data_IF_121255707415
#
_entry.id   IF_121255707415
#
_cell.length_a   1.000
_cell.length_b   1.000
_cell.length_c   1.000
_cell.angle_alpha   90.00
_cell.angle_beta   90.00
_cell.angle_gamma   90.00
#
_symmetry.space_group_name_H-M   'P 1'
#
loop_
_entity.id
_entity.type
_entity.pdbx_description
1 polymer ?
#
# COMPACT_ATOMS: atom_id res chain seq x y z
N UNK A 1 -11.95 -8.54 -7.66
CA UNK A 1 -10.47 -9.01 -8.50
C UNK A 1 -10.37 -10.22 -7.81
N UNK A 2 -10.17 -10.92 -8.91
CA UNK A 2 -10.05 -12.41 -9.28
C UNK A 2 -8.65 -13.03 -8.36
N UNK A 3 -7.76 -12.61 -8.58
CA UNK A 3 -6.39 -13.09 -8.02
C UNK A 3 -6.14 -12.32 -6.60
N UNK A 4 -6.70 -11.43 -6.19
CA UNK A 4 -6.72 -11.13 -4.95
C UNK A 4 -8.03 -11.41 -3.96
N UNK A 5 -8.05 -12.07 -3.26
CA UNK A 5 -9.02 -12.61 -2.54
C UNK A 5 -9.22 -11.58 -0.55
N UNK A 6 -10.07 -11.81 -0.30
CA UNK A 6 -10.46 -11.02 0.65
C UNK A 6 -9.13 -11.66 1.99
N UNK A 7 -9.16 -12.85 1.96
CA UNK A 7 -8.40 -13.19 3.02
C UNK A 7 -6.34 -12.80 2.77
N UNK A 8 -6.44 -12.86 1.72
CA UNK A 8 -5.15 -12.24 1.49
C UNK A 8 -5.14 -10.30 1.57
N UNK A 9 -6.17 -9.83 1.41
CA UNK A 9 -6.44 -8.36 1.68
C UNK A 9 -6.51 -7.98 3.52
N UNK A 10 -7.07 -9.22 3.90
CA UNK A 10 -7.46 -8.91 5.09
C UNK A 10 -5.75 -9.49 6.38
N UNK A 11 -5.36 -10.32 5.85
CA UNK A 11 -3.58 -10.91 6.16
C UNK A 11 -3.08 -8.95 5.92
N UNK A 12 -3.13 -8.09 4.72
CA UNK A 12 -2.45 -7.40 4.45
C UNK A 12 -2.69 -6.47 5.40
N UNK A 13 -3.61 -6.14 5.88
CA UNK A 13 -4.44 -4.88 6.93
C UNK A 13 -4.18 -5.42 7.96
N UNK A 14 -4.10 -6.47 8.68
CA UNK A 14 -3.87 -7.10 9.90
C UNK A 14 -2.51 -6.73 9.89
N UNK A 15 -1.42 -7.23 9.19
CA UNK A 15 -0.05 -7.27 9.41
C UNK A 15 0.54 -5.90 9.10
N UNK A 16 -0.08 -5.20 8.30
CA UNK A 16 0.49 -3.62 8.47
C UNK A 16 0.08 -2.83 9.50
N UNK A 17 -1.00 -2.45 10.06
CA UNK A 17 -2.00 -2.48 11.16
C UNK A 17 -1.12 -2.77 12.48
N UNK A 18 -1.09 -3.90 12.83
CA UNK A 18 -0.27 -5.01 13.80
C UNK A 18 1.23 -4.28 14.18
N UNK A 19 2.21 -4.36 12.82
CA UNK A 19 3.44 -3.34 12.89
C UNK A 19 3.32 -1.95 13.60
N UNK A 20 2.76 -1.11 12.41
CA UNK A 20 2.92 0.05 13.17
C UNK A 20 1.98 0.46 14.74
N UNK A 21 0.93 -0.40 15.02
CA UNK A 21 0.78 -0.29 16.56
C UNK A 21 1.59 -0.90 17.52
N UNK A 22 2.60 -1.95 16.90
CA UNK A 22 3.64 -2.70 18.20
C UNK A 22 4.92 -1.73 18.26
N UNK A 23 5.12 -0.82 16.87
CA UNK A 23 6.43 0.57 16.79
C UNK A 23 5.72 2.00 17.13
N UNK A 24 4.03 1.70 17.89
CA UNK A 24 4.12 3.13 17.78
C UNK A 24 4.47 4.40 16.77
N UNK A 25 4.19 3.94 15.87
CA UNK A 25 4.36 4.75 13.99
C UNK A 25 2.65 5.62 14.22
N UNK A 26 2.86 7.12 13.73
CA UNK A 26 2.15 7.85 13.63
C UNK A 26 1.68 7.38 12.21
N UNK A 27 0.81 6.59 12.48
CA UNK A 27 0.15 6.05 10.90
C UNK A 27 -0.90 4.98 11.49
N UNK A 28 -1.85 5.92 10.78
CA UNK A 28 -3.76 5.38 10.90
C UNK A 28 -3.71 4.38 10.34
N UNK A 29 -4.37 3.53 11.06
CA UNK A 29 -4.86 1.45 10.54
C UNK A 29 -5.86 2.24 9.07
N UNK A 30 -5.15 0.63 8.59
CA UNK A 30 -5.90 1.08 7.14
C UNK A 30 -7.53 0.01 7.00
N UNK A 31 -8.09 0.23 6.09
CA UNK A 31 -9.15 -0.72 6.24
C UNK A 31 -8.72 -2.03 4.92
N UNK A 32 -9.23 -2.82 4.59
CA UNK A 32 -9.38 -3.42 3.20
C UNK A 32 -10.11 -2.39 1.83
N UNK A 33 -11.04 -1.70 2.18
CA UNK A 33 -11.31 -1.22 1.15
C UNK A 33 -10.24 -0.05 0.72
N UNK A 34 -9.25 0.42 1.50
CA UNK A 34 -8.49 1.90 1.31
C UNK A 34 -6.91 0.85 1.08
N UNK A 35 -7.08 -0.54 1.59
CA UNK A 35 -6.14 -1.16 0.62
C UNK A 35 -6.35 -1.62 -1.29
N UNK A 36 -7.66 -2.19 -1.03
CA UNK A 36 -8.06 -1.83 -2.36
C UNK A 36 -7.89 -0.63 -3.25
N UNK A 37 -8.10 0.36 -2.96
CA UNK A 37 -7.58 2.01 -3.26
C UNK A 37 -6.61 1.46 -3.95
N UNK A 38 -5.67 1.18 -2.82
CA UNK A 38 -3.94 1.70 -3.06
C UNK A 38 -3.44 0.55 -3.92
N UNK A 39 -3.96 -0.40 -4.42
CA UNK A 39 -3.84 -1.53 -5.19
C UNK A 39 -4.15 -1.29 -6.58
N UNK A 40 -5.69 -0.40 -6.60
CA UNK A 40 -6.17 0.75 -7.84
C UNK A 40 -4.75 1.41 -8.31
N UNK A 41 -4.52 2.47 -7.40
CA UNK A 41 -3.63 3.21 -7.90
C UNK A 41 -2.49 2.54 -8.59
N UNK A 42 -1.81 1.45 -7.71
CA UNK A 42 -0.55 0.81 -8.70
C UNK A 42 -0.69 0.27 -9.97
N UNK A 43 -1.94 -0.48 -9.57
CA UNK A 43 -2.26 -0.71 -11.08
C UNK A 43 -2.66 0.12 -12.65
N UNK A 44 -3.03 1.60 -12.00
CA UNK A 44 -3.39 2.75 -12.83
C UNK A 44 -2.21 2.98 -13.21
N UNK A 45 -0.58 3.43 -12.32
CA UNK A 45 0.72 3.65 -12.67
C UNK A 45 1.25 2.56 -13.50
N UNK A 46 1.04 1.27 -13.43
CA UNK A 46 1.21 0.28 -14.42
C UNK A 46 0.61 0.92 -15.54
N UNK A 47 -0.26 0.65 -15.78
CA UNK A 47 -1.30 1.64 -17.00
C UNK A 47 -0.32 3.02 -17.84
N UNK A 48 -0.16 3.66 -16.58
CA UNK A 48 -0.09 5.36 -17.67
C UNK A 48 1.92 5.13 -17.43
N UNK A 49 2.32 3.75 -17.49
CA UNK A 49 4.47 3.78 -17.59
C UNK A 49 4.64 4.29 -16.94
N UNK A 50 4.38 4.46 -15.35
CA UNK A 50 4.66 5.43 -14.34
C UNK A 50 5.48 4.81 -13.43
N UNK A 51 5.75 3.88 -13.67
CA UNK A 51 6.65 2.74 -12.28
C UNK A 51 7.79 3.57 -11.91
N UNK A 52 8.27 4.21 -13.04
CA UNK A 52 9.84 5.31 -12.67
C UNK A 52 9.18 6.71 -12.28
N UNK A 53 7.93 7.08 -12.53
CA UNK A 53 7.98 8.48 -12.02
C UNK A 53 7.79 8.88 -11.22
N UNK A 54 8.35 10.07 -10.31
CA UNK A 54 7.62 10.69 -9.37
C UNK A 54 6.76 10.41 -8.78
N UNK A 55 6.15 10.13 -7.92
CA UNK A 55 5.03 9.78 -6.95
C UNK A 55 4.06 11.62 -7.12
N UNK A 56 5.45 12.27 -6.81
CA UNK A 56 5.07 13.81 -6.74
C UNK A 56 3.84 14.40 -8.03
N UNK A 57 4.45 13.98 -9.32
CA UNK A 57 4.26 13.95 -10.63
C UNK A 57 3.07 13.59 -10.96
N UNK A 58 3.01 12.16 -10.90
CA UNK A 58 1.59 11.17 -10.65
C UNK A 58 0.11 12.34 -9.91
N UNK A 59 0.66 12.95 -8.71
CA UNK A 59 -0.02 13.77 -7.96
C UNK A 59 -0.25 15.19 -8.56
N UNK A 60 -0.14 15.87 -9.08
CA UNK A 60 0.44 16.97 -9.58
C UNK A 60 -1.16 17.69 -10.29
N UNK A 61 -1.30 18.90 -9.67
CA UNK A 61 -2.66 19.66 -11.00
C UNK A 61 -2.96 19.28 -11.57
N UNK A 62 -3.30 19.78 -12.83
CA UNK A 62 -3.11 20.13 -13.89
C UNK A 62 -3.17 19.05 -15.39
N UNK A 63 -2.77 19.74 -16.37
CA UNK A 63 -2.64 18.71 -17.28
C UNK A 63 -1.54 17.72 -17.10
N UNK A 64 -0.51 17.67 -16.59
CA UNK A 64 0.39 16.67 -16.59
C UNK A 64 -0.24 15.81 -14.91
N UNK A 65 -0.30 16.00 -14.37
CA UNK A 65 -1.18 14.98 -13.54
C UNK A 65 -2.43 14.42 -14.06
N UNK A 66 -2.67 13.16 -12.92
CA UNK A 66 -3.94 12.38 -13.28
C UNK A 66 -4.55 12.38 -11.74
N UNK A 67 -5.88 12.81 -12.30
CA UNK A 67 -7.26 13.47 -11.88
C UNK A 67 -7.18 11.95 -10.74
N UNK A 68 -7.74 10.63 -11.49
CA UNK A 68 -7.27 9.84 -10.78
C UNK A 68 -6.75 9.35 -9.10
N UNK A 69 -5.45 9.90 -9.44
CA UNK A 69 -4.53 9.63 -8.45
C UNK A 69 -5.26 10.31 -6.37
N UNK A 70 -5.28 11.62 -6.78
CA UNK A 70 -5.78 12.67 -6.09
C UNK A 70 -7.22 12.60 -5.74
N UNK A 71 -8.21 11.77 -6.72
CA UNK A 71 -9.58 11.73 -6.37
C UNK A 71 -9.45 10.50 -5.41
N UNK A 72 -8.73 9.65 -5.72
CA UNK A 72 -8.18 8.16 -4.78
C UNK A 72 -8.12 8.36 -3.47
N UNK A 73 -6.68 8.90 -3.42
CA UNK A 73 -6.13 9.26 -1.83
C UNK A 73 -4.95 10.26 -1.68
N UNK A 74 -4.87 10.81 -1.12
CA UNK A 74 -3.80 11.94 -0.68
C UNK A 74 -2.45 11.11 -1.30
N UNK A 75 -1.55 11.93 -1.38
CA UNK A 75 0.17 11.43 -2.02
C UNK A 75 0.69 11.31 -0.73
N UNK A 76 0.51 11.73 0.39
CA UNK A 76 0.88 11.03 1.63
C UNK A 76 0.51 10.02 2.18
N UNK A 77 -1.01 9.89 1.98
CA UNK A 77 -1.57 8.82 2.40
C UNK A 77 -0.92 7.33 1.38
N UNK A 78 -0.69 7.98 0.63
CA UNK A 78 -0.12 6.98 -0.88
C UNK A 78 0.90 6.32 -0.48
N UNK A 79 2.08 7.80 -0.04
CA UNK A 79 3.31 7.13 0.80
C UNK A 79 3.27 6.22 1.66
N UNK A 80 2.45 7.03 2.88
CA UNK A 80 2.45 6.08 3.88
C UNK A 80 2.26 4.92 4.05
N UNK A 81 1.11 4.51 3.22
CA UNK A 81 0.68 3.13 2.73
C UNK A 81 2.10 2.36 2.19
N UNK A 82 2.47 2.69 1.26
CA UNK A 82 3.71 2.17 0.58
C UNK A 82 4.73 2.10 1.69
N UNK A 83 5.26 2.37 2.45
CA UNK A 83 5.98 2.78 3.27
C UNK A 83 5.96 1.72 4.64
N UNK A 84 4.88 1.44 4.98
CA UNK A 84 4.56 0.56 6.05
C UNK A 84 3.90 -0.65 5.76
N UNK A 85 3.52 -0.53 4.57
CA UNK A 85 2.79 -2.29 4.27
C UNK A 85 3.40 -3.41 4.49
N UNK A 86 2.71 -4.46 4.89
CA UNK A 86 3.45 -5.65 5.25
C UNK A 86 2.67 -6.77 5.31
N UNK A 87 3.21 -7.89 5.21
CA UNK A 87 2.51 -9.44 4.16
C UNK A 87 2.34 -10.66 5.23
N UNK A 88 3.14 -10.05 6.72
CA UNK A 88 3.68 -11.38 7.43
C UNK A 88 3.81 -10.57 8.83
N UNK A 89 3.47 -11.80 9.64
CA UNK A 89 3.55 -11.39 11.44
C UNK A 89 4.54 -11.69 12.07
N UNK A 90 5.39 -10.24 12.40
CA UNK A 90 6.80 -10.50 12.94
C UNK A 90 7.02 -11.14 14.70
N UNK A 91 6.03 -11.41 15.02
CA UNK A 91 5.85 -12.47 15.83
C UNK A 91 6.24 -14.08 15.68
N UNK A 92 5.24 -14.49 14.02
CA UNK A 92 5.75 -15.47 13.66
C UNK A 92 6.35 -16.61 12.77
N UNK A 93 7.58 -15.07 12.61
CA UNK A 93 8.23 -15.34 11.58
C UNK A 93 9.56 -16.81 11.24
N UNK A 94 9.23 -17.47 10.73
CA UNK A 94 9.97 -18.58 10.74
C UNK A 94 11.82 -18.50 10.39
N UNK A 95 12.65 -18.42 11.19
CA UNK A 95 14.49 -18.04 10.48
C UNK A 95 14.49 -18.61 9.16
N UNK A 96 14.52 -20.36 9.61
CA UNK A 96 14.63 -20.95 8.78
C UNK A 96 14.91 -20.90 7.52
N UNK A 97 13.67 -20.05 7.24
CA UNK A 97 12.75 -19.51 5.75
C UNK A 97 13.49 -18.53 5.22
N UNK A 98 13.64 -18.59 4.01
CA UNK A 98 14.76 -17.93 3.18
C UNK A 98 13.93 -16.84 2.40
N UNK A 99 12.48 -17.46 2.29
CA UNK A 99 11.31 -16.45 2.01
C UNK A 99 10.58 -15.64 2.92
N UNK A 100 10.72 -16.14 4.56
CA UNK A 100 10.24 -15.38 5.11
C UNK A 100 10.70 -13.60 5.30
N UNK A 101 9.67 -12.59 5.41
CA UNK A 101 10.78 -11.39 5.50
C UNK A 101 12.03 -10.97 6.55
N UNK A 102 12.28 -10.35 6.34
CA UNK A 102 13.96 -10.01 7.01
C UNK A 102 13.51 -9.41 8.79
#
# INVERSE_FOLDING_TARGET
>A
MKFIDQKVLDIIVKCTNDRANFLHLKFSNIDSRELKAFIGLLIMSGLCKSSKENATMMWKCGPLGRNVFRATMSLNRFRDISTNLRFDDVQTRNKNDKFAAF
#
